data_IF_005721055982
#
_entry.id   IF_005721055982
#
_cell.length_a   1.000
_cell.length_b   1.000
_cell.length_c   1.000
_cell.angle_alpha   90.00
_cell.angle_beta   90.00
_cell.angle_gamma   90.00
#
_symmetry.space_group_name_H-M   'P 1'
#
loop_
_entity.id
_entity.type
_entity.pdbx_description
1 polymer ?
#
# COMPACT_ATOMS: atom_id res chain seq x y z
N UNK A 1 -3.16 6.60 8.68
CA UNK A 1 -1.73 5.44 8.55
C UNK A 1 -1.76 5.32 10.54
N UNK A 2 -2.08 6.14 11.22
CA UNK A 2 -1.35 5.60 12.77
C UNK A 2 -2.60 4.61 13.44
N UNK A 3 -3.99 4.86 12.76
CA UNK A 3 -4.65 3.41 13.18
C UNK A 3 -3.97 1.81 12.48
N UNK A 4 -4.05 1.72 11.46
CA UNK A 4 -2.63 0.41 11.38
C UNK A 4 -1.88 0.31 11.95
N UNK A 5 -0.64 1.25 11.95
CA UNK A 5 0.53 0.61 13.06
C UNK A 5 -0.23 0.49 14.35
N UNK A 6 -1.00 1.09 14.98
CA UNK A 6 -1.48 0.53 16.29
C UNK A 6 -2.65 -0.89 16.31
N UNK A 7 -3.20 -1.12 15.45
CA UNK A 7 -3.58 -2.18 14.77
C UNK A 7 -2.21 -3.48 14.60
N UNK A 8 -1.43 -3.49 13.81
CA UNK A 8 -0.20 -4.06 13.74
C UNK A 8 0.35 -4.33 15.08
N UNK A 9 0.60 -3.47 15.80
CA UNK A 9 1.05 -3.49 17.27
C UNK A 9 0.50 -4.43 18.38
N UNK A 10 -0.81 -3.82 18.36
CA UNK A 10 -1.71 -4.91 19.18
C UNK A 10 -2.08 -6.53 18.58
N UNK A 11 -1.83 -6.71 17.22
CA UNK A 11 -2.05 -8.21 16.84
C UNK A 11 -0.79 -8.90 16.28
N UNK A 12 0.39 -8.02 16.87
CA UNK A 12 1.66 -8.51 16.57
C UNK A 12 2.13 -9.03 18.49
N UNK A 13 1.70 -7.92 19.04
CA UNK A 13 2.19 -8.29 20.47
C UNK A 13 1.63 -9.03 21.55
N UNK A 14 0.41 -8.65 21.10
CA UNK A 14 -1.00 -9.45 22.34
C UNK A 14 -0.79 -11.00 22.26
N UNK A 15 -0.45 -11.64 20.77
CA UNK A 15 -0.76 -12.89 20.88
C UNK A 15 0.08 -14.28 21.90
N UNK A 16 1.56 -13.51 21.97
CA UNK A 16 2.66 -13.94 22.60
C UNK A 16 2.37 -14.42 24.35
N UNK A 17 1.89 -13.33 24.60
CA UNK A 17 1.80 -13.01 26.26
C UNK A 17 0.45 -13.68 26.91
N UNK A 18 -0.32 -13.87 26.49
CA UNK A 18 -1.65 -14.86 26.73
C UNK A 18 -1.68 -16.26 26.82
N UNK A 19 -0.31 -16.56 26.12
CA UNK A 19 -0.15 -18.37 25.87
C UNK A 19 1.28 -18.69 26.69
N UNK A 20 1.50 -18.68 27.75
CA UNK A 20 2.17 -18.92 28.41
C UNK A 20 3.00 -20.94 28.21
N UNK A 21 2.96 -21.09 26.94
CA UNK A 21 3.58 -22.45 26.47
C UNK A 21 4.39 -21.97 25.30
N UNK A 22 5.97 -21.46 25.87
CA UNK A 22 6.90 -21.30 24.90
C UNK A 22 7.38 -22.33 24.06
N UNK A 23 7.06 -22.83 23.08
CA UNK A 23 8.22 -23.86 22.11
C UNK A 23 8.07 -23.64 20.68
N UNK A 24 7.95 -21.71 20.76
CA UNK A 24 8.35 -21.75 19.28
C UNK A 24 9.78 -20.83 19.40
N UNK A 25 10.12 -20.28 17.93
CA UNK A 25 11.19 -19.46 18.24
C UNK A 25 10.74 -18.42 18.90
N UNK A 26 11.44 -17.34 18.87
CA UNK A 26 11.19 -15.85 19.70
C UNK A 26 11.33 -15.30 18.51
N UNK A 27 10.32 -14.92 17.38
CA UNK A 27 10.48 -13.88 16.61
C UNK A 27 9.44 -12.34 17.54
N UNK A 28 10.45 -11.69 17.70
CA UNK A 28 9.83 -10.37 17.78
C UNK A 28 8.69 -9.49 16.98
N UNK A 29 8.28 -8.57 17.11
CA UNK A 29 7.30 -7.74 16.55
C UNK A 29 8.10 -7.47 15.52
N UNK A 30 9.24 -6.61 15.33
CA UNK A 30 9.97 -5.99 14.92
C UNK A 30 10.38 -7.13 13.16
N UNK A 31 10.66 -7.97 13.47
CA UNK A 31 10.93 -9.35 12.56
C UNK A 31 9.61 -10.00 11.80
N UNK A 32 8.83 -9.83 12.52
CA UNK A 32 7.39 -10.33 12.22
C UNK A 32 6.76 -9.37 10.95
N UNK A 33 7.27 -7.85 11.52
CA UNK A 33 6.80 -6.77 10.85
C UNK A 33 7.73 -6.79 9.10
N UNK A 34 8.95 -6.99 9.29
CA UNK A 34 9.83 -7.17 8.20
C UNK A 34 9.69 -8.36 6.96
N UNK A 35 9.20 -9.43 7.83
CA UNK A 35 8.54 -10.97 7.42
C UNK A 35 7.28 -10.63 6.47
N UNK A 36 6.71 -10.12 7.45
CA UNK A 36 5.32 -9.63 6.44
C UNK A 36 4.88 -8.83 5.40
N UNK A 37 5.80 -7.34 5.30
CA UNK A 37 6.44 -6.51 4.24
C UNK A 37 6.95 -6.94 3.38
N UNK A 38 8.03 -7.99 3.65
CA UNK A 38 8.47 -8.65 2.45
C UNK A 38 7.11 -9.79 1.39
N UNK A 39 6.69 -10.40 2.16
CA UNK A 39 5.35 -11.21 1.85
C UNK A 39 4.81 -10.24 0.99
N UNK A 40 4.31 -9.44 1.85
CA UNK A 40 2.84 -8.68 1.42
C UNK A 40 3.70 -7.88 -0.05
N UNK A 41 4.67 -7.23 -0.06
CA UNK A 41 5.25 -6.47 -1.78
C UNK A 41 5.24 -7.68 -2.47
N UNK A 42 5.60 -8.58 -2.66
CA UNK A 42 6.02 -9.47 -3.06
C UNK A 42 4.38 -10.69 -3.37
N UNK A 43 3.68 -10.37 -3.30
CA UNK A 43 1.92 -10.51 -3.77
C UNK A 43 1.75 -9.51 -4.29
N UNK A 44 1.96 -8.57 -4.29
CA UNK A 44 1.39 -6.96 -5.11
C UNK A 44 1.93 -6.75 -6.41
N UNK A 45 3.22 -7.16 -6.66
CA UNK A 45 4.41 -7.07 -7.19
C UNK A 45 4.22 -8.11 -8.27
N UNK A 46 3.92 -9.14 -7.85
CA UNK A 46 3.54 -10.34 -9.16
C UNK A 46 1.86 -10.98 -9.39
N UNK A 47 1.17 -9.43 -8.89
CA UNK A 47 -0.37 -9.62 -8.84
C UNK A 47 -1.38 -10.54 -8.57
N UNK A 48 -0.67 -11.41 -7.34
CA UNK A 48 -1.28 -12.05 -6.72
C UNK A 48 -2.44 -12.09 -5.49
N UNK A 49 -3.62 -12.76 -5.07
CA UNK A 49 -3.94 -12.49 -3.84
C UNK A 49 -3.55 -13.12 -3.17
N UNK A 50 -2.85 -14.45 -3.47
CA UNK A 50 -2.77 -15.48 -2.70
C UNK A 50 -1.37 -16.21 -2.86
N UNK A 51 -0.55 -16.90 -2.35
CA UNK A 51 0.71 -18.02 -2.99
C UNK A 51 0.26 -19.03 -2.39
N UNK A 52 0.67 -20.01 -2.92
CA UNK A 52 1.10 -21.55 -3.00
C UNK A 52 2.16 -21.58 -1.23
N UNK A 53 2.09 -22.05 -0.16
CA UNK A 53 2.54 -22.45 0.97
C UNK A 53 4.17 -22.32 0.82
N UNK A 54 4.46 -23.33 -0.05
CA UNK A 54 6.03 -23.63 -0.88
C UNK A 54 6.56 -22.38 -1.04
N UNK A 55 5.61 -21.29 -2.02
CA UNK A 55 7.03 -20.37 -2.73
C UNK A 55 7.10 -19.13 -1.18
N UNK A 56 5.78 -19.02 -0.31
CA UNK A 56 5.74 -18.59 0.89
C UNK A 56 6.77 -18.62 1.51
N UNK A 57 7.43 -20.18 1.65
CA UNK A 57 8.21 -20.51 2.66
C UNK A 57 9.41 -20.89 2.14
N UNK A 58 9.50 -20.27 0.94
CA UNK A 58 10.87 -19.83 0.22
C UNK A 58 11.27 -18.79 0.00
N UNK A 59 10.21 -17.60 0.06
CA UNK A 59 10.40 -16.29 0.27
C UNK A 59 11.07 -15.96 1.72
N UNK A 60 9.96 -16.56 2.76
CA UNK A 60 10.62 -16.40 4.42
C UNK A 60 12.59 -17.03 4.32
N UNK A 61 12.35 -18.19 3.66
CA UNK A 61 14.04 -18.66 3.89
C UNK A 61 15.27 -17.60 3.16
N UNK A 62 14.78 -16.95 2.25
CA UNK A 62 15.53 -16.14 1.07
C UNK A 62 15.30 -14.52 2.36
N UNK A 63 14.71 -14.44 2.73
CA UNK A 63 14.74 -12.91 3.88
C UNK A 63 15.25 -13.50 5.36
N UNK A 64 15.21 -14.41 5.72
CA UNK A 64 15.74 -14.95 6.52
C UNK A 64 17.23 -15.13 6.54
N UNK A 65 18.22 -15.15 5.53
CA UNK A 65 19.44 -15.19 5.49
C UNK A 65 20.05 -14.15 5.53
N UNK A 66 18.92 -12.37 5.46
CA UNK A 66 19.15 -11.53 5.85
C UNK A 66 19.01 -10.80 7.07
N UNK A 67 18.53 -12.00 8.31
CA UNK A 67 18.32 -11.56 9.44
C UNK A 67 19.01 -12.98 10.30
N UNK A 68 20.25 -12.65 10.89
CA UNK A 68 21.15 -13.48 11.32
C UNK A 68 20.35 -13.86 12.67
N UNK A 69 19.80 -12.29 13.57
CA UNK A 69 19.13 -12.93 14.81
C UNK A 69 18.07 -13.56 15.28
N UNK A 70 17.53 -14.09 13.39
CA UNK A 70 16.59 -15.43 13.10
C UNK A 70 17.14 -16.37 13.06
N UNK A 71 16.98 -17.31 14.25
CA UNK A 71 17.87 -19.32 14.01
C UNK A 71 16.88 -19.68 13.50
N UNK A 72 15.62 -19.64 13.57
CA UNK A 72 14.48 -20.29 13.13
C UNK A 72 14.53 -20.78 12.11
N UNK A 73 13.94 -22.45 11.73
CA UNK A 73 13.64 -22.11 10.51
C UNK A 73 12.60 -21.81 9.73
N UNK A 74 12.24 -21.77 8.44
CA UNK A 74 12.02 -20.84 7.30
C UNK A 74 9.92 -21.19 7.97
N UNK A 75 9.89 -23.08 7.74
CA UNK A 75 8.81 -23.96 7.98
C UNK A 75 8.26 -23.25 9.40
N UNK A 76 9.31 -23.51 10.60
CA UNK A 76 8.65 -23.03 11.76
C UNK A 76 8.21 -21.21 11.59
N UNK A 77 8.72 -20.47 11.31
CA UNK A 77 8.42 -18.87 11.11
C UNK A 77 7.08 -18.76 10.34
N UNK A 78 6.95 -19.31 9.10
CA UNK A 78 5.74 -19.51 8.51
C UNK A 78 4.78 -19.91 9.33
N UNK A 79 5.17 -21.10 10.33
CA UNK A 79 3.73 -21.44 11.12
C UNK A 79 3.49 -20.20 12.40
N UNK A 80 5.08 -19.76 13.01
CA UNK A 80 4.58 -18.87 13.46
C UNK A 80 3.56 -17.81 12.74
N UNK A 81 3.62 -16.91 11.75
CA UNK A 81 3.28 -15.91 11.10
C UNK A 81 1.62 -16.42 10.74
N UNK A 82 1.36 -17.60 10.31
CA UNK A 82 -0.15 -17.87 9.95
C UNK A 82 -0.98 -17.98 11.63
N UNK A 83 -0.12 -18.79 12.34
CA UNK A 83 -1.18 -19.00 13.60
C UNK A 83 -1.22 -17.90 14.66
N UNK A 84 -0.40 -16.94 14.58
CA UNK A 84 0.30 -15.45 15.71
C UNK A 84 -0.09 -14.75 15.18
N UNK A 85 0.45 -13.83 13.85
CA UNK A 85 0.28 -12.54 13.44
C UNK A 85 -0.93 -12.28 13.74
N UNK A 86 -2.28 -12.83 13.00
CA UNK A 86 -3.49 -12.82 12.71
C UNK A 86 -3.40 -11.82 11.43
N UNK A 87 -2.68 -12.49 10.37
CA UNK A 87 -2.51 -11.08 9.57
C UNK A 87 -2.46 -12.05 8.46
N UNK A 88 -1.91 -13.08 8.29
CA UNK A 88 -2.17 -14.43 7.37
C UNK A 88 -3.20 -15.16 7.94
N UNK A 89 -3.33 -16.19 6.76
CA UNK A 89 -4.75 -17.19 6.89
C UNK A 89 -4.38 -18.32 5.54
N UNK A 90 -4.89 -19.65 6.07
CA UNK A 90 -5.08 -20.60 4.46
C UNK A 90 -6.50 -20.45 4.36
N UNK A 91 -7.00 -19.72 3.51
CA UNK A 91 -8.27 -20.14 3.30
C UNK A 91 -8.38 -21.81 2.19
N UNK A 92 -7.33 -21.65 1.49
CA UNK A 92 -7.29 -22.95 0.53
C UNK A 92 -6.64 -23.65 1.20
N UNK A 93 -6.93 -25.17 1.36
CA UNK A 93 -5.60 -25.77 2.18
C UNK A 93 -4.24 -25.57 1.17
N UNK A 94 -3.07 -25.14 1.50
CA UNK A 94 -1.87 -24.87 1.27
C UNK A 94 -1.75 -23.41 0.15
N UNK A 95 -2.74 -22.62 0.59
CA UNK A 95 -2.63 -21.15 -0.28
C UNK A 95 -3.08 -20.27 0.74
N UNK A 96 -2.14 -19.24 0.73
CA UNK A 96 -1.94 -18.29 1.75
C UNK A 96 -2.34 -16.82 1.37
N UNK A 97 -3.29 -16.18 2.04
CA UNK A 97 -3.65 -14.72 2.01
C UNK A 97 -3.04 -14.18 3.43
N UNK A 98 -3.84 -12.41 2.92
CA UNK A 98 -3.68 -11.56 3.91
C UNK A 98 -5.30 -11.67 4.56
N UNK A 99 -5.33 -11.81 5.64
CA UNK A 99 -7.02 -11.96 6.44
C UNK A 99 -7.43 -10.40 5.60
N UNK A 100 -7.16 -9.19 5.68
CA UNK A 100 -7.68 -8.01 5.34
C UNK A 100 -6.22 -7.43 4.13
N UNK A 101 -7.02 -7.32 3.10
CA UNK A 101 -6.35 -6.28 1.75
C UNK A 101 -5.45 -5.18 2.01
N UNK A 102 -6.10 -4.46 3.06
CA UNK A 102 -5.33 -2.90 3.48
C UNK A 102 -4.18 -3.44 4.54
N UNK A 103 -4.39 -4.18 5.43
CA UNK A 103 -3.23 -4.79 5.90
C UNK A 103 -2.01 -4.97 4.84
N UNK A 104 -2.55 -5.84 3.87
CA UNK A 104 -1.42 -6.25 3.26
C UNK A 104 -0.97 -4.97 1.63
N UNK A 105 -2.05 -4.10 1.55
CA UNK A 105 -1.27 -2.78 0.92
C UNK A 105 -0.40 -1.61 1.91
N UNK A 106 -0.58 -1.77 2.94
CA UNK A 106 0.36 -1.06 4.00
C UNK A 106 1.52 -1.36 4.32
N UNK A 107 1.57 -2.55 4.91
CA UNK A 107 2.53 -3.41 4.64
C UNK A 107 3.46 -3.81 3.14
N UNK A 108 2.92 -3.68 2.01
CA UNK A 108 3.58 -3.71 0.53
C UNK A 108 4.05 -2.09 0.50
N UNK A 109 3.28 -1.26 0.85
CA UNK A 109 3.38 0.37 0.93
C UNK A 109 5.05 0.27 1.57
N UNK A 110 4.84 -0.38 2.77
CA UNK A 110 5.81 0.13 3.64
C UNK A 110 7.89 -0.62 3.05
N UNK A 111 7.44 -1.80 2.54
CA UNK A 111 8.38 -2.60 1.69
C UNK A 111 9.04 -1.79 0.53
N UNK A 112 8.31 -1.34 0.11
CA UNK A 112 8.73 -0.42 -1.41
C UNK A 112 8.89 1.05 -1.03
N UNK A 113 8.63 1.36 -0.09
CA UNK A 113 9.97 2.52 0.68
C UNK A 113 10.82 2.24 0.99
N UNK A 114 10.83 1.05 1.77
CA UNK A 114 12.26 0.70 3.03
C UNK A 114 13.23 0.68 1.32
N UNK A 115 12.75 -0.38 0.63
CA UNK A 115 13.46 -1.04 -1.01
C UNK A 115 13.79 0.60 -1.91
N UNK A 116 13.31 1.58 -1.52
CA UNK A 116 13.49 2.56 -2.45
C UNK A 116 12.95 2.60 -3.96
N UNK A 117 11.71 1.94 -4.21
CA UNK A 117 10.86 1.55 -5.35
C UNK A 117 10.32 2.06 -5.50
N UNK A 118 10.38 3.63 -5.77
CA UNK A 118 9.93 4.52 -6.27
C UNK A 118 9.55 4.64 -7.38
N UNK A 119 10.46 3.96 -8.39
CA UNK A 119 10.03 3.63 -9.57
C UNK A 119 8.99 2.75 -10.25
N UNK A 120 9.19 1.91 -9.33
CA UNK A 120 8.13 0.64 -9.22
C UNK A 120 6.19 1.55 -8.86
N UNK A 121 6.26 2.58 -7.70
CA UNK A 121 5.07 2.68 -7.08
C UNK A 121 4.76 3.56 -8.31
N UNK A 122 5.72 4.42 -8.86
CA UNK A 122 5.04 5.37 -9.93
C UNK A 122 4.63 5.06 -11.47
N UNK A 123 5.68 3.90 -11.78
CA UNK A 123 4.90 2.74 -13.15
C UNK A 123 3.86 1.93 -13.12
N UNK A 124 3.17 1.97 -11.74
CA UNK A 124 2.08 1.04 -11.68
C UNK A 124 1.03 1.92 -10.93
N UNK A 125 1.04 3.42 -10.63
CA UNK A 125 0.57 4.36 -10.15
C UNK A 125 -0.84 4.30 -10.40
N UNK A 126 -1.17 4.17 -11.73
CA UNK A 126 -2.64 3.94 -12.39
C UNK A 126 -3.45 2.18 -12.65
N UNK A 127 -2.59 1.72 -11.66
CA UNK A 127 -3.71 0.22 -12.01
C UNK A 127 -4.11 0.38 -10.56
N UNK A 128 -5.33 0.25 -10.36
CA UNK A 128 -6.27 0.17 -9.43
C UNK A 128 -5.80 -0.83 -8.28
N UNK A 129 -5.07 -1.56 -8.15
CA UNK A 129 -4.70 -2.62 -7.52
C UNK A 129 -3.34 -1.83 -6.83
N UNK A 130 -3.09 -0.69 -7.07
CA UNK A 130 -1.81 0.01 -6.54
C UNK A 130 -2.00 1.17 -6.28
N UNK A 131 -3.42 1.83 -5.98
CA UNK A 131 -3.59 2.79 -5.86
C UNK A 131 -3.51 3.08 -4.48
N UNK A 132 -4.10 2.31 -3.85
CA UNK A 132 -3.97 2.24 -1.93
C UNK A 132 -2.44 2.34 -1.36
N UNK A 133 -1.78 1.21 -2.32
CA UNK A 133 -0.08 0.87 -2.03
C UNK A 133 0.74 2.19 -2.08
N UNK A 134 0.28 3.09 -3.34
CA UNK A 134 1.08 4.21 -3.08
C UNK A 134 0.39 5.70 -2.40
N UNK A 135 -0.76 5.68 -2.06
CA UNK A 135 -1.18 6.04 -1.12
C UNK A 135 -0.49 6.03 -0.12
N UNK A 136 -0.43 5.24 0.52
CA UNK A 136 0.08 4.67 2.13
C UNK A 136 1.61 4.82 2.16
N UNK A 137 2.12 4.38 0.83
CA UNK A 137 3.66 4.83 0.76
C UNK A 137 4.10 6.05 0.46
N UNK A 138 3.38 6.76 0.00
CA UNK A 138 2.95 8.43 0.57
C UNK A 138 3.47 8.74 2.01
N UNK A 139 2.83 8.04 2.74
CA UNK A 139 2.65 8.12 4.66
C UNK A 139 3.80 7.60 5.15
N UNK A 140 4.64 6.63 4.60
CA UNK A 140 5.72 5.86 5.09
C UNK A 140 6.68 6.60 4.97
N UNK A 141 6.58 7.38 3.21
CA UNK A 141 8.15 7.90 2.85
C UNK A 141 8.82 8.90 3.81
N UNK A 142 9.50 9.14 3.79
CA UNK A 142 10.18 10.53 4.55
C UNK A 142 9.66 11.86 3.98
N UNK A 143 10.15 13.12 4.03
CA UNK A 143 9.68 14.48 3.29
C UNK A 143 10.37 14.22 2.05
N UNK A 144 11.24 14.11 2.36
CA UNK A 144 12.21 14.11 0.49
C UNK A 144 11.43 13.00 -0.08
N UNK A 145 11.63 11.64 0.36
CA UNK A 145 11.08 9.97 -0.72
C UNK A 145 9.59 10.50 -1.32
N UNK A 146 8.78 11.66 -0.28
CA UNK A 146 7.10 11.67 -0.34
C UNK A 146 7.49 12.61 -1.51
N UNK A 147 8.42 13.82 -1.63
CA UNK A 147 8.38 15.00 -2.50
C UNK A 147 9.14 14.32 -4.18
N UNK A 148 9.44 13.02 -3.83
CA UNK A 148 10.06 12.34 -5.04
C UNK A 148 9.00 11.76 -5.71
N UNK A 149 7.96 11.08 -5.12
CA UNK A 149 7.16 10.08 -5.14
C UNK A 149 6.03 11.48 -6.18
N UNK A 150 5.57 12.09 -5.33
CA UNK A 150 4.06 13.25 -5.90
C UNK A 150 5.03 13.99 -6.87
N UNK A 151 6.00 14.30 -7.20
CA UNK A 151 7.03 15.39 -7.84
C UNK A 151 7.04 14.24 -9.39
N UNK A 152 7.47 12.65 -9.20
CA UNK A 152 7.59 12.30 -10.13
C UNK A 152 6.31 11.22 -10.69
N UNK A 153 4.93 11.46 -9.81
CA UNK A 153 3.69 11.12 -10.44
C UNK A 153 3.52 12.09 -11.38
N UNK A 154 3.63 13.73 -10.83
CA UNK A 154 3.09 14.54 -11.68
C UNK A 154 3.73 14.91 -13.30
N UNK A 155 4.69 14.32 -13.15
CA UNK A 155 5.81 14.44 -14.45
C UNK A 155 5.61 13.41 -15.14
N UNK A 156 5.42 12.21 -14.28
CA UNK A 156 5.20 11.19 -15.68
C UNK A 156 3.24 11.27 -16.29
N UNK A 157 2.47 12.04 -15.82
CA UNK A 157 1.07 12.45 -16.00
C UNK A 157 1.20 13.07 -17.37
N UNK A 158 2.52 14.46 -17.11
CA UNK A 158 2.50 15.53 -17.88
C UNK A 158 3.64 14.93 -19.41
N UNK A 159 4.06 13.72 -19.24
CA UNK A 159 4.46 13.15 -20.00
C UNK A 159 4.57 12.42 -21.56
N UNK A 160 4.70 12.75 -22.66
CA UNK A 160 4.15 12.99 -24.14
C UNK A 160 3.54 11.17 -24.77
N UNK A 161 2.99 11.31 -24.86
CA UNK A 161 2.23 9.88 -25.41
C UNK A 161 1.30 8.96 -23.72
N UNK A 162 1.54 9.14 -22.82
CA UNK A 162 0.63 8.39 -21.78
C UNK A 162 -1.07 9.47 -22.54
N UNK A 163 -1.98 7.91 -22.30
CA UNK A 163 -2.90 8.27 -22.17
C UNK A 163 -3.74 8.85 -21.31
N UNK A 164 -4.99 9.40 -22.38
CA UNK A 164 -5.62 10.56 -20.96
C UNK A 164 -6.15 9.65 -19.84
N UNK A 165 -6.83 8.48 -19.80
CA UNK A 165 -7.45 8.31 -18.59
C UNK A 165 -6.03 7.72 -17.73
N UNK A 166 -4.48 7.65 -18.29
CA UNK A 166 -3.83 7.08 -17.44
C UNK A 166 -3.17 8.30 -16.61
N UNK A 167 -3.12 9.64 -17.66
CA UNK A 167 -2.37 10.75 -16.77
C UNK A 167 -3.12 11.35 -15.64
N UNK A 168 -4.87 11.11 -16.08
CA UNK A 168 -6.02 11.27 -15.10
C UNK A 168 -6.03 10.54 -13.54
N UNK A 169 -5.82 9.19 -14.08
CA UNK A 169 -5.72 8.16 -13.13
C UNK A 169 -4.31 8.95 -12.15
N UNK A 170 -2.97 8.94 -12.36
CA UNK A 170 -1.68 9.03 -11.62
C UNK A 170 -2.03 10.74 -11.07
N UNK A 171 -2.84 11.97 -11.39
CA UNK A 171 -2.95 12.90 -11.04
C UNK A 171 -4.19 12.64 -10.00
N UNK A 172 -5.36 11.99 -9.51
CA UNK A 172 -5.91 11.91 -9.16
C UNK A 172 -5.38 10.93 -7.85
N UNK A 173 -4.63 9.70 -7.99
CA UNK A 173 -3.60 9.29 -6.88
C UNK A 173 -2.81 10.42 -6.35
N UNK A 174 -2.03 10.62 -6.95
CA UNK A 174 -1.37 12.36 -6.10
C UNK A 174 -2.16 12.67 -5.48
N UNK A 175 -3.47 12.97 -5.73
CA UNK A 175 -4.19 14.20 -4.86
C UNK A 175 -4.59 12.99 -3.46
N UNK A 176 -5.24 11.52 -3.74
CA UNK A 176 -5.19 10.90 -2.56
C UNK A 176 -4.11 10.60 -1.71
N UNK A 177 -2.30 10.97 -2.12
CA UNK A 177 -1.27 10.77 -1.36
C UNK A 177 -1.53 12.15 -0.34
N UNK A 178 -2.47 13.40 -0.39
CA UNK A 178 -2.13 14.07 0.37
C UNK A 178 -2.81 13.60 1.59
N UNK A 179 -3.66 12.80 1.49
CA UNK A 179 -4.73 12.31 2.94
C UNK A 179 -3.37 11.61 3.85
N UNK A 180 -2.00 11.08 3.57
CA UNK A 180 -1.52 10.56 4.14
C UNK A 180 0.10 10.99 4.77
N UNK A 181 -0.15 12.06 3.98
CA UNK A 181 1.09 12.86 3.95
C UNK A 181 0.89 14.17 4.74
N UNK A 182 1.58 14.09 5.85
CA UNK A 182 1.14 15.41 7.31
C UNK A 182 2.29 16.43 7.21
N UNK A 183 3.39 16.21 6.50
CA UNK A 183 4.48 16.90 5.97
C UNK A 183 4.53 16.90 4.39
N UNK A 184 3.86 18.16 3.97
CA UNK A 184 4.01 18.98 2.60
C UNK A 184 4.50 20.12 2.22
N UNK A 185 4.84 20.33 1.25
CA UNK A 185 5.46 21.77 0.81
C UNK A 185 3.71 22.19 0.25
N UNK A 186 3.46 23.78 0.48
CA UNK A 186 2.53 24.18 -0.26
C UNK A 186 2.36 23.70 -1.84
N UNK A 187 3.70 24.92 -2.30
CA UNK A 187 3.75 25.01 -3.54
C UNK A 187 3.35 23.13 -4.27
N UNK A 188 3.88 21.94 -3.78
CA UNK A 188 3.22 20.98 -3.96
C UNK A 188 2.10 20.40 -3.73
N UNK A 189 1.35 20.80 -2.64
CA UNK A 189 -0.08 20.72 -2.93
C UNK A 189 -0.67 21.26 -3.58
N UNK A 190 -0.43 22.36 -3.77
CA UNK A 190 -0.90 23.89 -5.08
C UNK A 190 -0.66 23.16 -6.42
N UNK A 191 0.38 22.67 -6.81
CA UNK A 191 0.43 22.00 -8.16
C UNK A 191 -0.63 20.46 -8.08
N UNK A 192 -0.68 19.76 -7.23
CA UNK A 192 -1.38 18.49 -6.76
C UNK A 192 -2.99 19.24 -7.55
N UNK A 193 -3.25 19.78 -6.64
CA UNK A 193 -4.57 20.55 -6.22
C UNK A 193 -5.30 21.78 -7.93
N UNK A 194 -4.11 22.11 -8.50
CA UNK A 194 -4.59 22.54 -9.72
C UNK A 194 -4.23 21.84 -10.96
N UNK A 195 -3.76 20.46 -10.77
CA UNK A 195 -3.83 19.36 -11.51
C UNK A 195 -4.82 18.47 -11.86
N UNK A 196 -5.76 18.71 -10.99
CA UNK A 196 -7.16 17.51 -10.35
C UNK A 196 -8.22 18.37 -10.65
N UNK A 197 -8.04 19.48 -10.89
CA UNK A 197 -9.18 20.47 -10.77
C UNK A 197 -10.34 20.53 -11.77
N UNK A 198 -9.40 20.04 -13.05
CA UNK A 198 -9.98 19.59 -14.27
C UNK A 198 -10.79 18.40 -14.58
N UNK A 199 -10.82 17.69 -13.64
CA UNK A 199 -10.65 16.16 -12.96
C UNK A 199 -11.85 16.03 -12.81
N UNK A 200 -12.76 16.98 -12.20
CA UNK A 200 -13.90 16.56 -11.74
C UNK A 200 -15.19 17.41 -12.83
N UNK A 201 -16.32 16.81 -13.31
CA UNK A 201 -16.50 15.61 -12.65
C UNK A 201 -15.24 14.51 -13.52
N UNK A 202 -15.89 13.12 -12.86
CA UNK A 202 -14.44 12.44 -13.72
C UNK A 202 -15.41 11.44 -14.82
N UNK A 203 -14.50 11.24 -15.64
CA UNK A 203 -14.79 10.60 -16.82
C UNK A 203 -14.80 9.33 -16.91
N UNK A 204 -14.50 8.41 -16.25
CA UNK A 204 -14.37 7.00 -16.17
C UNK A 204 -15.02 6.50 -14.91
N UNK A 205 -15.21 5.14 -14.55
CA UNK A 205 -15.54 4.69 -13.50
C UNK A 205 -14.16 4.54 -12.58
N UNK A 206 -13.01 4.57 -13.37
CA UNK A 206 -12.10 3.76 -12.48
C UNK A 206 -11.29 5.57 -11.71
N UNK A 207 -11.43 6.71 -12.40
CA UNK A 207 -11.61 8.12 -12.60
C UNK A 207 -12.45 8.47 -11.10
N UNK A 208 -13.39 8.34 -11.27
CA UNK A 208 -14.52 8.54 -10.02
C UNK A 208 -14.17 7.33 -8.54
N UNK A 209 -13.37 6.24 -9.09
CA UNK A 209 -13.20 5.67 -7.71
C UNK A 209 -11.52 6.14 -7.29
N UNK A 210 -11.24 6.45 -7.89
CA UNK A 210 -9.75 7.38 -7.48
C UNK A 210 -10.06 8.33 -6.69
N UNK A 211 -10.98 9.03 -7.28
CA UNK A 211 -11.35 10.35 -6.61
C UNK A 211 -12.31 10.47 -5.63
N UNK A 212 -13.06 9.23 -5.10
CA UNK A 212 -13.92 8.95 -3.98
C UNK A 212 -12.65 8.51 -3.19
N UNK A 213 -11.36 7.87 -3.55
CA UNK A 213 -10.43 7.51 -2.23
C UNK A 213 -9.69 8.69 -2.02
N UNK A 214 -10.26 9.77 -2.37
CA UNK A 214 -9.03 10.81 -2.15
C UNK A 214 -9.56 11.67 -1.19
N UNK A 215 -10.56 11.06 -0.23
CA UNK A 215 -10.83 11.78 1.27
C UNK A 215 -11.61 12.99 1.16
N UNK A 216 -11.30 13.73 1.81
CA UNK A 216 -12.01 14.98 1.97
C UNK A 216 -11.37 15.88 1.03
N UNK A 217 -10.64 15.80 0.33
CA UNK A 217 -10.01 16.26 -0.94
C UNK A 217 -10.61 16.43 -2.01
N UNK A 218 -11.18 15.00 -2.15
CA UNK A 218 -12.48 15.29 -3.11
C UNK A 218 -13.58 16.03 -3.20
N UNK A 219 -14.20 15.76 -1.70
CA UNK A 219 -14.99 16.98 -1.62
C UNK A 219 -14.87 18.15 -1.57
N UNK A 220 -13.31 18.78 -1.10
CA UNK A 220 -13.16 20.04 -1.38
C UNK A 220 -13.16 21.10 -3.02
N UNK A 221 -12.71 19.39 -4.16
CA UNK A 221 -12.49 19.41 -5.55
C UNK A 221 -14.16 19.54 -5.95
N UNK A 222 -15.06 18.50 -5.42
CA UNK A 222 -16.36 19.07 -5.66
C UNK A 222 -17.38 19.91 -6.01
N UNK A 223 -17.01 20.83 -4.62
CA UNK A 223 -17.94 21.96 -4.01
C UNK A 223 -17.06 23.06 -5.06
N UNK A 224 -16.01 22.78 -5.43
CA UNK A 224 -15.36 24.04 -6.41
C UNK A 224 -16.04 23.60 -8.25
N UNK A 225 -16.24 22.74 -8.20
CA UNK A 225 -16.94 22.10 -9.49
C UNK A 225 -18.72 23.01 -10.04
N UNK A 226 -18.65 23.50 -10.85
CA UNK A 226 -19.81 24.15 -11.44
C UNK A 226 -20.41 22.46 -11.55
N UNK A 227 -21.89 22.42 -11.34
CA UNK A 227 -22.81 21.63 -11.57
C UNK A 227 -23.23 21.41 -12.46
N UNK A 228 -22.94 20.07 -13.33
CA UNK A 228 -23.04 19.80 -14.84
C UNK A 228 -24.14 18.59 -14.86
N UNK A 229 -25.33 18.90 -15.32
CA UNK A 229 -26.33 17.74 -15.95
C UNK A 229 -25.80 16.77 -16.37
N UNK A 230 -26.32 15.83 -15.63
CA UNK A 230 -25.93 14.16 -15.96
C UNK A 230 -26.51 14.09 -17.26
N UNK A 231 -26.08 14.26 -18.67
CA UNK A 231 -26.66 13.85 -19.80
C UNK A 231 -26.88 12.47 -20.24
N UNK A 232 -27.80 11.83 -20.71
CA UNK A 232 -27.88 10.16 -20.79
C UNK A 232 -27.29 9.17 -19.92
N UNK A 233 -27.65 8.50 -18.84
CA UNK A 233 -27.94 7.07 -18.68
C UNK A 233 -29.59 6.66 -18.86
N UNK A 234 -29.72 6.41 -20.35
CA UNK A 234 -30.77 6.04 -21.12
C UNK A 234 -30.56 4.88 -21.45
#
# INVERSE_FOLDING_TARGET
>A
MELYEVALHMLLERRDRERRIATGPALGRTEQTLLLCDLAYRLIRNEWSDAPRADVIGWLAAKLRAMPRVTADPERVYRVLLERSGLLREQVEGRVDFVHRSFQEYLAAKQAIDEGDYGVLRSHAHLPQWHEVVVMAAGHATATGRETLLSGLLRLADTTGIPHEQRDLLRLVALGCLETSPERSPEMEAAIRKATAKLVPPRTEAAAKALGRAGPFAIDLLMQAPPRRSTAWY
#
